data_IF_023436924518
#
_entry.id   IF_023436924518
#
_cell.length_a   1.000
_cell.length_b   1.000
_cell.length_c   1.000
_cell.angle_alpha   90.00
_cell.angle_beta   90.00
_cell.angle_gamma   90.00
#
_symmetry.space_group_name_H-M   'P 1'
#
loop_
_entity.id
_entity.type
_entity.pdbx_description
1 polymer ?
#
# COMPACT_ATOMS: atom_id res chain seq x y z
N UNK A 1 8.04 -23.38 -14.35
CA UNK A 1 6.07 -23.70 -14.87
C UNK A 1 6.03 -22.11 -14.88
N UNK A 2 5.19 -21.89 -15.77
CA UNK A 2 3.97 -20.53 -15.52
C UNK A 2 3.09 -20.47 -14.22
N UNK A 3 2.81 -21.53 -13.68
CA UNK A 3 1.90 -21.73 -12.29
C UNK A 3 2.55 -21.83 -11.49
N UNK A 4 3.99 -21.42 -10.80
CA UNK A 4 4.02 -21.33 -9.65
C UNK A 4 4.02 -20.13 -9.02
N UNK A 5 3.25 -20.02 -7.64
CA UNK A 5 2.78 -18.61 -7.56
C UNK A 5 3.42 -18.12 -6.30
N UNK A 6 4.87 -19.21 -6.20
CA UNK A 6 6.09 -18.24 -5.55
C UNK A 6 6.90 -17.60 -6.04
N UNK A 7 6.90 -17.60 -7.63
CA UNK A 7 7.43 -16.95 -8.49
C UNK A 7 7.40 -15.49 -8.63
N UNK A 8 8.41 -14.69 -8.57
CA UNK A 8 8.74 -13.30 -8.42
C UNK A 8 7.35 -12.75 -9.65
N UNK A 9 6.96 -12.02 -9.39
CA UNK A 9 6.62 -10.98 -10.70
C UNK A 9 7.55 -10.17 -11.27
N UNK A 10 7.83 -9.17 -12.57
CA UNK A 10 8.24 -8.26 -12.62
C UNK A 10 8.37 -7.23 -11.47
N UNK A 11 7.40 -6.78 -10.75
CA UNK A 11 7.77 -6.26 -8.99
C UNK A 11 8.57 -6.74 -8.47
N UNK A 12 9.09 -7.85 -8.55
CA UNK A 12 10.17 -8.57 -6.97
C UNK A 12 9.19 -9.13 -6.42
N UNK A 13 8.28 -9.32 -6.32
CA UNK A 13 7.09 -10.19 -4.98
C UNK A 13 6.39 -11.05 -5.43
N UNK A 14 6.09 -12.44 -5.60
CA UNK A 14 5.78 -13.31 -5.33
C UNK A 14 4.18 -12.64 -5.71
N UNK A 15 3.08 -13.68 -6.18
CA UNK A 15 1.47 -13.13 -5.81
C UNK A 15 1.18 -13.66 -5.01
N UNK A 16 1.04 -14.28 -4.09
CA UNK A 16 0.81 -14.45 -2.55
C UNK A 16 1.28 -12.79 -1.68
N UNK A 17 2.17 -12.72 -2.18
CA UNK A 17 2.95 -11.39 -1.24
C UNK A 17 2.20 -10.19 -1.49
N UNK A 18 2.24 -10.09 -3.07
CA UNK A 18 1.44 -8.98 -3.38
C UNK A 18 0.11 -9.49 -2.91
N UNK A 19 -0.53 -10.01 -2.61
CA UNK A 19 -2.10 -10.40 -2.37
C UNK A 19 -2.82 -9.94 -1.07
N UNK A 20 -1.34 -10.31 -0.02
CA UNK A 20 -1.43 -9.78 1.56
C UNK A 20 -1.28 -8.25 1.69
N UNK A 21 -0.22 -8.16 0.97
CA UNK A 21 -0.53 -6.38 1.16
C UNK A 21 -1.38 -5.21 0.92
N UNK A 22 -2.09 -6.14 -0.05
CA UNK A 22 -3.40 -4.90 -0.38
C UNK A 22 -4.65 -5.36 0.25
N UNK A 23 -4.42 -6.28 0.94
CA UNK A 23 -5.56 -6.96 2.41
C UNK A 23 -5.21 -6.00 3.00
N UNK A 24 -3.90 -5.81 3.54
CA UNK A 24 -3.46 -4.84 4.71
C UNK A 24 -3.31 -3.17 4.71
N UNK A 25 -3.01 -3.53 3.04
CA UNK A 25 -3.50 -1.90 3.38
C UNK A 25 -4.87 -1.32 3.16
N UNK A 26 -5.69 -2.10 2.97
CA UNK A 26 -7.09 -1.82 2.68
C UNK A 26 -7.39 -1.93 4.29
N UNK A 27 -7.01 -2.15 5.36
CA UNK A 27 -7.05 -1.89 6.94
C UNK A 27 -7.63 -2.97 7.77
N UNK A 28 -7.35 -3.92 7.39
CA UNK A 28 -7.55 -5.50 7.96
C UNK A 28 -6.75 -6.15 8.97
N UNK A 29 -6.90 -6.11 10.14
CA UNK A 29 -6.53 -5.87 11.62
C UNK A 29 -5.78 -7.52 11.24
N UNK A 30 -6.48 -8.74 10.68
CA UNK A 30 -5.64 -9.95 10.34
C UNK A 30 -5.72 -10.29 8.70
N UNK A 31 -4.96 -10.82 8.14
CA UNK A 31 -5.11 -11.27 6.88
C UNK A 31 -4.48 -12.61 6.81
N UNK A 32 -5.59 -13.52 6.42
CA UNK A 32 -5.15 -15.19 6.25
C UNK A 32 -5.17 -15.60 5.03
N UNK A 33 -4.23 -16.54 5.00
CA UNK A 33 -3.48 -17.13 3.31
C UNK A 33 -4.50 -18.69 4.33
N UNK A 34 -5.23 -19.42 2.88
CA UNK A 34 -5.63 -20.84 3.07
C UNK A 34 -4.54 -21.41 1.95
N UNK A 35 -3.72 -22.68 2.58
CA UNK A 35 -2.94 -23.13 1.61
C UNK A 35 -2.36 -24.27 2.20
N UNK A 36 -2.77 -25.21 1.25
CA UNK A 36 -1.61 -26.72 1.71
C UNK A 36 -0.24 -26.73 1.92
N UNK A 37 0.55 -25.77 0.63
CA UNK A 37 2.20 -25.36 0.28
C UNK A 37 2.32 -24.51 1.33
N UNK A 38 3.59 -25.58 1.71
CA UNK A 38 4.31 -24.94 2.87
C UNK A 38 5.15 -23.64 2.52
N UNK A 39 5.51 -23.45 1.42
CA UNK A 39 6.05 -22.05 0.90
C UNK A 39 5.00 -21.46 0.95
N UNK A 40 3.81 -21.13 0.48
CA UNK A 40 3.30 -20.11 0.51
C UNK A 40 2.88 -19.96 1.67
N UNK A 41 2.55 -20.76 3.09
CA UNK A 41 2.44 -20.57 4.45
C UNK A 41 3.42 -19.69 4.83
N UNK A 42 4.87 -19.87 4.42
CA UNK A 42 6.10 -18.82 5.40
C UNK A 42 5.98 -17.94 4.51
N UNK A 43 5.98 -17.93 3.04
CA UNK A 43 5.85 -16.34 2.56
C UNK A 43 4.57 -15.66 3.14
N UNK A 44 3.38 -15.97 3.71
CA UNK A 44 2.21 -15.02 4.28
C UNK A 44 2.67 -14.99 5.51
N UNK A 45 3.40 -15.42 6.25
CA UNK A 45 4.03 -15.63 8.14
C UNK A 45 5.10 -14.38 7.57
N UNK A 46 5.94 -14.17 6.61
CA UNK A 46 7.11 -13.22 6.18
C UNK A 46 5.85 -11.49 6.15
N UNK A 47 5.11 -12.08 5.64
CA UNK A 47 4.47 -10.37 4.93
C UNK A 47 3.39 -10.11 5.75
N UNK A 48 2.87 -10.73 7.32
CA UNK A 48 2.61 -10.47 8.23
C UNK A 48 0.95 -11.31 8.07
N UNK A 49 0.38 -11.85 7.41
CA UNK A 49 -0.87 -12.88 7.34
C UNK A 49 -0.26 -14.20 8.36
N UNK A 50 -1.64 -14.80 8.77
CA UNK A 50 -1.39 -15.84 9.39
C UNK A 50 -1.83 -17.04 8.00
N UNK A 51 -1.57 -17.94 8.35
CA UNK A 51 -1.73 -19.37 7.40
C UNK A 51 -2.36 -20.51 8.35
N UNK A 52 -3.15 -20.72 6.98
CA UNK A 52 -4.13 -22.08 7.30
C UNK A 52 -4.31 -23.27 6.42
N UNK A 53 -4.30 -24.27 6.72
CA UNK A 53 -4.64 -25.60 6.16
C UNK A 53 -6.05 -25.59 5.90
N UNK A 54 -6.46 -26.09 4.61
CA UNK A 54 -8.18 -26.54 4.22
C UNK A 54 -8.08 -27.44 3.39
N UNK A 55 -8.73 -28.49 3.61
CA UNK A 55 -9.77 -28.27 4.45
C UNK A 55 -9.23 -29.25 5.76
N UNK A 56 -8.69 -28.91 6.99
CA UNK A 56 -7.92 -28.90 8.32
C UNK A 56 -8.05 -28.09 9.23
N UNK A 57 -8.21 -27.15 9.25
CA UNK A 57 -7.74 -26.07 10.60
C UNK A 57 -8.61 -25.58 10.32
N UNK A 58 -9.44 -25.52 11.31
CA UNK A 58 -11.14 -24.43 11.63
C UNK A 58 -10.48 -23.36 13.30
N UNK A 59 -9.58 -23.91 12.98
CA UNK A 59 -9.40 -23.22 14.83
C UNK A 59 -9.23 -21.32 15.07
N UNK A 60 -9.51 -20.91 13.55
CA UNK A 60 -9.14 -19.36 13.34
C UNK A 60 -10.04 -18.83 12.86
N UNK A 61 -11.59 -18.82 12.90
CA UNK A 61 -12.34 -18.29 12.99
C UNK A 61 -12.63 -16.96 13.96
N UNK A 62 -12.63 -15.99 13.66
CA UNK A 62 -12.69 -14.74 14.82
C UNK A 62 -13.79 -15.20 15.31
N UNK A 63 -13.56 -15.32 16.95
CA UNK A 63 -15.25 -14.86 18.03
C UNK A 63 -14.97 -13.58 18.31
N UNK A 64 -14.78 -12.34 17.35
CA UNK A 64 -14.88 -11.20 17.53
C UNK A 64 -16.41 -10.48 17.02
N UNK A 65 -17.35 -10.08 17.56
CA UNK A 65 -18.51 -9.66 16.96
C UNK A 65 -17.99 -8.50 15.75
N UNK A 66 -18.55 -8.66 14.58
CA UNK A 66 -18.39 -7.75 13.47
C UNK A 66 -16.97 -8.19 12.84
N UNK A 67 -16.38 -8.71 13.09
CA UNK A 67 -15.00 -9.43 12.29
C UNK A 67 -15.59 -10.02 11.22
N UNK A 68 -14.76 -9.32 10.07
CA UNK A 68 -14.95 -10.03 8.74
C UNK A 68 -13.31 -11.05 8.21
N UNK A 69 -13.69 -11.89 7.43
CA UNK A 69 -12.69 -12.42 6.54
C UNK A 69 -12.73 -12.55 5.36
N UNK A 70 -11.23 -12.36 5.10
CA UNK A 70 -11.27 -12.05 3.74
C UNK A 70 -10.00 -13.11 2.91
N UNK A 71 -10.82 -13.38 2.08
CA UNK A 71 -10.01 -14.80 1.38
C UNK A 71 -9.98 -14.29 -0.24
N UNK A 72 -8.50 -14.31 -0.63
CA UNK A 72 -7.60 -13.96 -1.69
C UNK A 72 -6.97 -15.21 -2.17
N UNK A 73 -7.36 -15.25 -3.57
CA UNK A 73 -7.03 -16.43 -4.37
C UNK A 73 -5.13 -16.07 -4.93
N UNK A 74 -4.38 -16.65 -4.81
CA UNK A 74 -3.06 -16.52 -4.42
C UNK A 74 -2.85 -15.59 -5.92
N UNK A 75 -3.31 -16.23 -7.21
CA UNK A 75 -2.81 -15.72 -8.30
C UNK A 75 -3.26 -14.80 -9.32
N UNK A 76 -4.63 -13.85 -8.38
CA UNK A 76 -4.89 -12.76 -8.52
C UNK A 76 -4.10 -11.72 -7.93
N UNK A 77 -3.36 -10.93 -8.25
CA UNK A 77 -2.42 -9.90 -7.53
C UNK A 77 -3.19 -8.22 -7.16
N UNK A 78 -3.98 -8.01 -8.58
CA UNK A 78 -4.26 -6.34 -8.94
C UNK A 78 -5.17 -5.82 -7.94
N UNK A 79 -5.49 -6.61 -6.62
CA UNK A 79 -6.95 -6.45 -5.93
C UNK A 79 -6.48 -4.97 -5.50
N UNK A 80 -7.21 -3.85 -5.55
CA UNK A 80 -6.98 -2.46 -4.95
C UNK A 80 -7.41 -2.34 -3.71
N UNK A 81 -7.23 -1.76 -2.68
CA UNK A 81 -7.46 -1.74 -1.29
C UNK A 81 -8.91 -0.75 -0.88
N UNK A 82 -9.00 -0.30 -1.99
CA UNK A 82 -10.46 0.42 -2.23
C UNK A 82 -11.72 -0.61 -2.52
N UNK A 83 -11.30 -1.37 -3.63
CA UNK A 83 -12.29 -2.78 -3.28
C UNK A 83 -12.85 -3.46 -2.83
N UNK A 84 -11.58 -3.68 -1.71
CA UNK A 84 -11.38 -4.68 -0.87
C UNK A 84 -12.49 -3.88 0.39
N UNK A 85 -12.32 -2.75 0.85
CA UNK A 85 -12.95 -1.80 1.63
C UNK A 85 -14.28 -1.69 1.23
N UNK A 86 -14.72 -1.36 0.29
CA UNK A 86 -16.01 -1.56 -0.97
C UNK A 86 -16.81 -3.06 -0.43
N UNK A 87 -15.91 -4.07 -1.00
CA UNK A 87 -16.88 -4.92 -0.18
C UNK A 87 -17.09 -5.32 1.13
N UNK A 88 -15.87 -4.95 1.97
CA UNK A 88 -16.46 -5.05 2.94
C UNK A 88 -17.63 -4.22 3.66
N UNK A 89 -17.70 -2.95 3.45
CA UNK A 89 -19.04 -1.84 3.36
C UNK A 89 -20.02 -2.53 2.57
N UNK A 90 -20.00 -3.50 1.75
CA UNK A 90 -21.32 -4.07 0.90
C UNK A 90 -21.81 -4.98 1.89
N UNK A 91 -20.44 -5.99 2.73
CA UNK A 91 -21.30 -7.00 3.28
C UNK A 91 -21.89 -6.13 4.69
N UNK A 92 -21.34 -5.67 4.98
CA UNK A 92 -21.70 -4.80 6.53
C UNK A 92 -23.40 -4.20 6.28
N UNK A 93 -23.49 -3.63 5.34
CA UNK A 93 -24.73 -3.28 4.46
C UNK A 93 -25.53 -4.14 4.03
N UNK A 94 -25.11 -5.51 3.95
CA UNK A 94 -26.27 -6.55 3.80
C UNK A 94 -26.78 -7.19 4.69
N UNK A 95 -27.50 -8.22 4.52
CA UNK A 95 -27.90 -9.17 5.00
C UNK A 95 -27.41 -10.80 4.47
N UNK A 96 -26.50 -10.62 3.60
CA UNK A 96 -25.77 -12.04 3.04
C UNK A 96 -24.53 -12.31 4.61
N UNK A 97 -24.47 -13.72 3.76
CA UNK A 97 -22.79 -14.40 4.50
C UNK A 97 -21.75 -14.19 4.22
N UNK A 98 -21.67 -14.00 2.57
CA UNK A 98 -20.41 -13.44 2.09
C UNK A 98 -21.13 -12.61 0.78
N UNK A 99 -20.04 -11.70 0.46
CA UNK A 99 -19.74 -11.30 -0.36
C UNK A 99 -18.41 -11.61 -1.72
N UNK A 100 -18.78 -11.69 -3.02
CA UNK A 100 -18.12 -12.66 -3.67
C UNK A 100 -17.69 -11.61 -4.87
N UNK A 101 -16.41 -11.82 -5.03
CA UNK A 101 -16.06 -10.97 -6.57
C UNK A 101 -16.67 -11.19 -7.74
N UNK A 102 -16.62 -10.19 -8.73
CA UNK A 102 -17.73 -10.53 -9.67
C UNK A 102 -17.36 -9.41 -11.03
N UNK A 103 -17.23 -9.44 -12.76
CA UNK A 103 -16.82 -8.76 -13.33
C UNK A 103 -18.02 -8.95 -14.00
N UNK A 104 -18.61 -7.76 -14.66
CA UNK A 104 -19.86 -7.22 -16.05
C UNK A 104 -18.99 -7.71 -17.17
N UNK A 105 -19.52 -8.76 -17.63
CA UNK A 105 -19.50 -9.27 -19.35
C UNK A 105 -20.24 -8.41 -20.05
N UNK A 106 -20.40 -7.81 -20.88
CA UNK A 106 -21.30 -7.19 -21.90
C UNK A 106 -21.06 -8.04 -22.97
N UNK A 107 -22.15 -9.04 -23.67
CA UNK A 107 -21.85 -9.18 -24.71
C UNK A 107 -22.06 -8.37 -26.12
N UNK A 108 -21.46 -8.88 -26.68
CA UNK A 108 -20.90 -8.08 -28.17
C UNK A 108 -22.42 -7.74 -29.24
N UNK A 109 -22.38 -6.42 -28.92
CA UNK A 109 -23.21 -5.74 -29.64
C UNK A 109 -23.39 -4.99 -30.67
N UNK A 110 -22.75 -5.48 -31.78
CA UNK A 110 -22.50 -5.11 -33.18
C UNK A 110 -23.95 -5.09 -33.58
N UNK A 111 -24.96 -5.86 -33.20
CA UNK A 111 -26.45 -5.37 -33.54
C UNK A 111 -27.01 -4.53 -32.72
N UNK A 112 -26.79 -3.38 -31.89
CA UNK A 112 -27.51 -2.45 -31.15
C UNK A 112 -28.18 -3.08 -29.63
N UNK A 113 -27.75 -4.49 -29.06
CA UNK A 113 -28.50 -4.91 -27.76
C UNK A 113 -27.84 -3.28 -26.98
N UNK A 114 -29.16 -3.11 -25.75
CA UNK A 114 -28.60 -2.66 -24.74
C UNK A 114 -28.79 -3.41 -23.61
N UNK A 115 -27.78 -4.94 -24.07
CA UNK A 115 -28.14 -5.90 -23.01
C UNK A 115 -27.49 -5.40 -21.33
N UNK A 116 -28.08 -6.21 -20.19
CA UNK A 116 -28.02 -5.96 -18.91
C UNK A 116 -26.32 -6.78 -19.23
N UNK A 117 -25.54 -6.32 -18.94
CA UNK A 117 -24.47 -7.21 -18.59
C UNK A 117 -24.47 -8.26 -18.02
N UNK A 118 -23.75 -9.87 -17.70
CA UNK A 118 -23.56 -10.61 -16.89
C UNK A 118 -22.69 -10.68 -16.18
N UNK A 119 -23.31 -10.63 -14.84
CA UNK A 119 -22.07 -11.16 -13.35
C UNK A 119 -21.19 -12.41 -13.58
N UNK A 120 -20.07 -12.24 -13.93
CA UNK A 120 -19.28 -14.01 -13.82
C UNK A 120 -18.78 -13.62 -12.57
N UNK A 121 -18.93 -14.73 -11.90
CA UNK A 121 -18.15 -14.66 -10.72
C UNK A 121 -16.32 -15.12 -10.50
N UNK A 122 -15.21 -14.22 -10.37
CA UNK A 122 -14.14 -14.28 -10.62
C UNK A 122 -13.00 -15.33 -9.79
N UNK A 123 -13.81 -15.51 -8.38
CA UNK A 123 -12.72 -16.11 -7.98
C UNK A 123 -11.87 -14.91 -6.90
N UNK A 124 -11.78 -14.06 -7.38
CA UNK A 124 -10.63 -13.01 -7.23
C UNK A 124 -10.85 -12.50 -5.38
N UNK A 125 -11.70 -12.40 -4.81
CA UNK A 125 -12.54 -11.75 -3.74
C UNK A 125 -13.50 -12.59 -3.01
N UNK A 126 -13.54 -13.07 -2.13
CA UNK A 126 -14.53 -13.56 -0.89
C UNK A 126 -14.41 -12.71 0.16
N UNK A 127 -15.36 -11.69 0.71
CA UNK A 127 -15.53 -11.14 2.03
C UNK A 127 -16.94 -11.89 2.92
N UNK A 128 -16.35 -12.75 4.21
CA UNK A 128 -17.36 -13.47 4.85
C UNK A 128 -17.11 -13.16 5.88
N UNK A 129 -18.51 -13.42 6.85
CA UNK A 129 -18.67 -12.83 8.18
C UNK A 129 -17.95 -13.88 9.16
N UNK A 130 -18.38 -15.57 8.56
CA UNK A 130 -17.74 -16.32 9.52
C UNK A 130 -17.01 -17.18 8.57
N UNK A 131 -15.44 -17.70 8.66
CA UNK A 131 -14.43 -18.61 7.75
C UNK A 131 -15.00 -19.92 7.99
N UNK A 132 -15.92 -20.37 9.01
CA UNK A 132 -16.37 -21.71 9.14
C UNK A 132 -17.69 -22.18 8.33
N UNK A 133 -18.02 -20.88 7.32
CA UNK A 133 -19.15 -21.17 6.18
C UNK A 133 -18.42 -21.31 5.11
N UNK A 134 -16.51 -21.52 4.82
CA UNK A 134 -16.02 -21.90 3.67
C UNK A 134 -16.73 -23.36 3.51
N UNK A 135 -16.46 -24.24 2.01
CA UNK A 135 -17.11 -25.13 2.01
C UNK A 135 -15.91 -25.57 1.78
N UNK A 136 -15.78 -26.99 1.07
CA UNK A 136 -13.90 -27.76 0.77
C UNK A 136 -13.87 -27.56 -0.59
N UNK A 137 -14.72 -27.15 -1.34
CA UNK A 137 -14.40 -26.64 -2.28
C UNK A 137 -13.76 -25.19 -2.36
N UNK A 138 -13.41 -24.22 -1.25
CA UNK A 138 -13.13 -23.25 -0.96
C UNK A 138 -14.09 -21.82 -1.05
N UNK A 139 -15.31 -22.48 -1.42
CA UNK A 139 -16.27 -21.52 -1.83
C UNK A 139 -17.28 -21.09 -0.39
N UNK A 140 -17.82 -20.00 -0.40
CA UNK A 140 -18.31 -19.64 0.95
C UNK A 140 -19.39 -20.21 0.69
N UNK A 141 -20.34 -20.42 1.90
CA UNK A 141 -21.95 -20.87 1.84
C UNK A 141 -22.75 -19.92 1.96
N UNK A 142 -24.25 -20.45 2.39
CA UNK A 142 -25.05 -19.76 2.52
C UNK A 142 -25.14 -18.26 1.61
N UNK A 143 -25.72 -17.44 2.20
CA UNK A 143 -26.32 -16.11 1.33
C UNK A 143 -24.68 -15.37 0.58
N UNK A 144 -25.08 -15.38 -0.72
CA UNK A 144 -23.92 -14.63 -1.14
C UNK A 144 -24.25 -13.99 -2.29
N UNK A 145 -23.85 -12.49 -2.22
CA UNK A 145 -24.08 -11.56 -3.27
C UNK A 145 -22.81 -10.99 -3.86
N UNK A 146 -22.80 -10.69 -4.99
CA UNK A 146 -22.01 -10.25 -6.16
C UNK A 146 -21.63 -8.36 -5.55
N UNK A 147 -20.22 -8.36 -5.59
CA UNK A 147 -19.42 -7.04 -5.66
C UNK A 147 -19.03 -7.14 -7.08
N UNK A 148 -18.90 -5.99 -7.65
CA UNK A 148 -18.26 -5.72 -9.46
C UNK A 148 -17.32 -4.82 -9.11
N UNK A 149 -16.34 -5.65 -9.46
CA UNK A 149 -15.23 -5.58 -9.87
C UNK A 149 -14.17 -4.81 -10.89
N UNK A 150 -13.66 -3.47 -10.71
CA UNK A 150 -12.94 -3.65 -11.94
C UNK A 150 -12.42 -4.71 -12.96
N UNK A 151 -12.27 -4.90 -14.01
CA UNK A 151 -11.87 -6.08 -15.07
C UNK A 151 -10.54 -6.01 -14.64
N UNK A 152 -9.30 -5.11 -14.68
CA UNK A 152 -8.20 -5.33 -14.20
C UNK A 152 -7.85 -6.02 -12.69
N UNK A 153 -8.61 -5.58 -12.24
CA UNK A 153 -8.71 -6.51 -10.90
C UNK A 153 -9.28 -8.08 -10.57
N UNK A 154 -9.31 -8.61 -11.93
CA UNK A 154 -10.07 -9.85 -11.82
C UNK A 154 -9.19 -11.01 -13.01
N UNK A 155 -7.70 -10.33 -12.79
CA UNK A 155 -7.02 -11.02 -14.02
C UNK A 155 -6.03 -11.82 -13.00
N UNK A 156 -6.25 -13.21 -13.08
CA UNK A 156 -5.98 -14.02 -12.93
C UNK A 156 -4.56 -14.51 -13.54
N UNK A 157 -3.17 -14.70 -12.80
CA UNK A 157 -1.95 -15.34 -13.26
C UNK A 157 -1.66 -16.67 -13.59
N UNK A 158 -2.81 -17.60 -13.55
CA UNK A 158 -2.57 -19.00 -13.89
C UNK A 158 -2.42 -19.52 -15.08
N UNK A 159 -2.22 -18.70 -15.81
CA UNK A 159 -1.48 -19.04 -17.26
C UNK A 159 -0.54 -18.06 -17.51
N UNK A 160 0.06 -18.42 -18.72
CA UNK A 160 1.75 -18.03 -19.66
C UNK A 160 0.61 -16.45 -19.61
N UNK A 161 -0.07 -16.06 -20.55
CA UNK A 161 -1.03 -15.18 -21.12
C UNK A 161 -1.59 -14.16 -19.69
N UNK A 162 -2.04 -14.67 -19.14
CA UNK A 162 -2.89 -14.08 -18.04
C UNK A 162 -1.92 -13.43 -16.87
N UNK A 163 -0.82 -14.17 -16.64
CA UNK A 163 0.96 -13.49 -15.64
C UNK A 163 1.36 -12.23 -17.11
N UNK A 164 1.48 -12.37 -17.75
CA UNK A 164 1.92 -12.13 -19.41
C UNK A 164 1.10 -10.34 -18.80
N UNK A 165 -0.31 -10.27 -18.87
CA UNK A 165 -1.12 -9.80 -19.00
C UNK A 165 -1.03 -9.14 -17.63
N UNK A 166 -0.89 -9.18 -16.75
CA UNK A 166 -0.75 -8.77 -15.07
C UNK A 166 0.49 -7.98 -15.06
N UNK A 167 1.74 -8.55 -15.52
CA UNK A 167 3.26 -8.38 -15.16
C UNK A 167 2.94 -6.79 -16.07
N UNK A 168 2.00 -6.54 -17.18
CA UNK A 168 2.18 -5.62 -18.33
C UNK A 168 1.53 -4.26 -17.17
N UNK A 169 0.08 -4.95 -16.51
CA UNK A 169 -0.57 -3.79 -16.03
C UNK A 169 0.36 -3.42 -14.56
N UNK A 170 1.03 -4.20 -14.08
CA UNK A 170 1.67 -4.11 -12.27
C UNK A 170 2.66 -2.96 -12.36
N UNK A 171 3.26 -2.68 -13.84
CA UNK A 171 3.95 -2.07 -14.27
C UNK A 171 3.65 -0.50 -14.40
N UNK A 172 2.27 -0.06 -14.34
CA UNK A 172 1.63 1.30 -15.04
C UNK A 172 0.65 1.61 -13.96
N UNK A 173 0.34 3.02 -13.70
CA UNK A 173 -0.59 3.37 -13.45
C UNK A 173 -1.98 3.14 -13.56
N UNK A 174 -2.92 2.85 -12.78
CA UNK A 174 -3.09 3.02 -11.54
C UNK A 174 -2.96 2.13 -10.60
N UNK A 175 -2.79 0.59 -11.39
CA UNK A 175 -2.28 -0.93 -11.11
C UNK A 175 -0.60 -1.21 -10.90
N UNK A 176 0.17 0.14 -10.88
CA UNK A 176 1.74 -0.23 -10.41
C UNK A 176 1.88 -0.58 -9.17
N UNK A 177 2.50 -1.80 -9.09
CA UNK A 177 2.85 -2.11 -7.68
C UNK A 177 4.10 -1.86 -7.09
N UNK A 178 3.91 -1.22 -5.89
CA UNK A 178 5.26 -1.29 -5.69
C UNK A 178 6.08 -2.22 -4.94
N UNK A 179 7.54 -2.18 -6.04
CA UNK A 179 8.61 -3.03 -5.96
C UNK A 179 8.45 -3.62 -4.35
N UNK A 180 9.28 -4.91 -4.50
CA UNK A 180 10.12 -5.20 -3.14
C UNK A 180 10.71 -3.67 -2.52
N UNK A 181 10.53 -3.26 -1.59
CA UNK A 181 10.76 -1.87 -0.66
C UNK A 181 12.50 -2.58 -0.30
N UNK A 182 13.53 -1.58 -0.76
CA UNK A 182 14.73 -2.17 0.09
C UNK A 182 14.57 -2.02 1.60
N UNK A 183 14.32 -3.13 2.08
CA UNK A 183 14.54 -3.43 3.74
C UNK A 183 15.09 -2.69 4.28
N UNK A 184 15.97 -1.72 3.93
CA UNK A 184 16.48 -0.39 4.49
C UNK A 184 16.46 0.47 3.18
N UNK A 185 16.29 1.82 3.03
CA UNK A 185 16.73 2.52 2.20
C UNK A 185 17.94 3.28 2.40
N UNK A 186 18.75 3.82 1.49
CA UNK A 186 20.12 4.08 1.97
C UNK A 186 20.08 5.79 2.45
N UNK A 187 18.60 6.20 2.08
CA UNK A 187 18.63 7.68 2.53
C UNK A 187 17.31 7.52 2.25
N UNK A 188 16.18 8.46 3.35
CA UNK A 188 15.09 8.75 3.54
C UNK A 188 15.06 10.27 3.38
N UNK A 189 14.19 10.97 2.32
CA UNK A 189 13.84 12.51 2.43
C UNK A 189 12.82 12.86 2.45
N UNK A 190 12.50 13.52 3.38
CA UNK A 190 11.03 14.66 3.66
C UNK A 190 10.80 15.58 3.25
N UNK A 191 9.67 15.95 2.68
CA UNK A 191 9.06 17.43 2.55
C UNK A 191 8.51 18.05 4.44
N UNK A 192 8.83 18.77 4.14
CA UNK A 192 8.40 19.34 5.83
C UNK A 192 6.93 19.63 5.60
N UNK A 193 6.27 20.16 4.87
CA UNK A 193 5.18 21.18 5.15
C UNK A 193 3.97 20.30 4.60
N UNK A 194 3.13 19.69 5.40
CA UNK A 194 2.48 18.76 5.28
C UNK A 194 2.62 17.25 5.45
N UNK A 195 3.93 17.49 5.74
CA UNK A 195 4.90 15.48 5.80
C UNK A 195 4.70 15.29 7.38
N UNK A 196 6.02 16.79 8.07
CA UNK A 196 6.21 16.70 9.19
C UNK A 196 5.32 17.99 10.31
N UNK A 197 4.48 18.81 9.07
CA UNK A 197 3.68 19.44 9.82
C UNK A 197 2.19 19.35 9.22
N UNK A 198 1.12 20.03 10.13
CA UNK A 198 -0.52 19.72 9.25
C UNK A 198 -0.83 20.55 8.15
N UNK A 199 0.58 20.96 7.56
CA UNK A 199 0.16 21.99 6.63
C UNK A 199 -0.66 22.90 7.35
N UNK A 200 -0.73 23.70 8.28
CA UNK A 200 -0.81 24.63 8.23
C UNK A 200 0.26 25.71 9.20
N UNK A 201 0.06 27.19 9.06
CA UNK A 201 0.95 28.07 9.16
C UNK A 201 0.24 28.94 10.25
N UNK A 202 0.52 29.66 11.38
CA UNK A 202 0.23 30.43 12.02
C UNK A 202 0.94 31.41 12.36
N UNK A 203 0.14 33.08 11.31
CA UNK A 203 0.66 33.82 10.68
C UNK A 203 0.37 34.75 11.76
N UNK A 204 1.42 35.94 12.40
CA UNK A 204 1.24 36.76 13.54
C UNK A 204 1.18 38.39 12.28
N UNK A 205 0.56 38.97 13.06
CA UNK A 205 0.31 40.58 12.60
C UNK A 205 1.88 40.70 12.32
N UNK A 206 2.73 40.57 12.94
CA UNK A 206 4.08 40.96 12.37
C UNK A 206 4.75 40.11 11.15
N UNK A 207 3.77 39.29 10.57
CA UNK A 207 4.43 38.55 9.46
C UNK A 207 4.91 37.68 9.78
N UNK A 208 5.81 37.20 11.62
CA UNK A 208 6.57 35.89 11.97
C UNK A 208 5.43 34.86 11.39
N UNK A 209 5.92 33.74 11.48
CA UNK A 209 4.94 32.22 11.22
C UNK A 209 5.54 31.49 12.20
N UNK A 210 4.53 30.20 12.59
CA UNK A 210 4.73 29.16 13.26
C UNK A 210 3.82 28.43 12.68
N UNK A 211 4.33 26.99 12.94
CA UNK A 211 4.03 25.65 12.64
C UNK A 211 4.03 24.78 13.66
N UNK A 212 3.25 23.59 13.25
CA UNK A 212 2.89 22.53 14.44
C UNK A 212 3.44 21.63 14.00
N UNK A 213 4.64 20.88 15.21
CA UNK A 213 4.95 18.91 14.40
C UNK A 213 4.85 17.91 15.61
N UNK A 214 4.59 16.82 15.01
CA UNK A 214 4.82 15.66 16.38
C UNK A 214 5.45 15.47 16.75
N UNK A 215 5.64 15.13 18.42
CA UNK A 215 6.70 14.68 18.95
C UNK A 215 6.53 12.89 19.03
N UNK A 216 5.89 12.51 18.26
CA UNK A 216 5.40 11.21 18.06
C UNK A 216 6.98 10.83 16.48
N UNK A 217 6.25 11.80 15.85
CA UNK A 217 7.60 11.91 14.86
C UNK A 217 8.64 12.17 15.05
N UNK A 218 9.02 13.11 16.10
CA UNK A 218 10.35 13.26 16.45
C UNK A 218 11.08 12.13 17.15
N UNK A 219 10.23 11.09 17.89
CA UNK A 219 10.89 9.84 17.88
C UNK A 219 11.08 9.17 17.14
N UNK A 220 10.24 8.68 16.23
CA UNK A 220 10.53 8.00 15.22
C UNK A 220 11.81 8.44 14.22
N UNK A 221 12.05 9.18 14.18
CA UNK A 221 13.20 9.98 13.64
C UNK A 221 14.53 9.78 14.71
N UNK A 222 14.64 9.65 15.84
CA UNK A 222 15.67 9.62 16.65
C UNK A 222 15.30 7.64 15.98
N UNK A 223 14.64 6.99 16.45
CA UNK A 223 15.01 5.73 16.25
C UNK A 223 15.08 5.44 14.57
N UNK A 224 15.13 5.79 13.65
CA UNK A 224 15.52 5.57 12.93
C UNK A 224 17.30 5.92 12.81
N UNK A 225 17.74 7.01 13.12
CA UNK A 225 18.79 7.78 13.13
C UNK A 225 19.42 6.80 14.21
N UNK A 226 19.15 6.18 15.04
CA UNK A 226 19.04 5.05 15.70
C UNK A 226 20.01 3.73 15.41
N UNK A 227 19.40 3.91 14.68
CA UNK A 227 19.00 2.19 13.38
C UNK A 227 20.60 2.34 12.09
N UNK A 228 20.92 4.14 12.35
CA UNK A 228 21.61 4.20 10.90
C UNK A 228 21.50 4.35 9.79
N UNK A 229 19.99 4.84 9.96
CA UNK A 229 19.10 4.70 8.26
C UNK A 229 19.45 6.88 8.18
N UNK A 230 20.31 7.15 7.07
CA UNK A 230 20.54 8.44 7.07
C UNK A 230 19.31 9.01 6.46
N UNK A 231 18.92 10.25 6.63
CA UNK A 231 17.80 11.34 7.01
C UNK A 231 17.89 12.72 5.90
N UNK A 232 17.58 13.19 5.59
CA UNK A 232 17.51 14.63 5.30
C UNK A 232 15.91 15.36 4.94
N UNK A 233 15.56 16.45 5.33
CA UNK A 233 14.53 17.33 4.75
C UNK A 233 14.81 17.87 3.73
N UNK A 234 14.02 18.11 2.56
CA UNK A 234 13.77 18.72 1.35
C UNK A 234 12.49 19.87 1.23
N UNK A 235 12.90 21.35 0.91
CA UNK A 235 11.62 22.20 1.29
C UNK A 235 12.08 22.61 0.16
N UNK A 236 10.71 23.52 -0.51
CA UNK A 236 10.82 24.59 -1.02
C UNK A 236 10.47 25.90 -0.34
N UNK A 237 10.28 25.81 0.72
CA UNK A 237 10.12 27.09 1.82
C UNK A 237 11.26 27.83 2.21
N UNK A 238 11.82 28.63 2.28
CA UNK A 238 13.32 29.33 3.13
C UNK A 238 12.04 29.99 4.53
N UNK A 239 12.00 29.28 4.94
CA UNK A 239 11.34 29.64 6.69
C UNK A 239 12.40 29.13 7.54
N UNK A 240 12.99 29.71 8.54
CA UNK A 240 14.26 29.44 9.77
C UNK A 240 13.37 28.60 10.85
N UNK A 241 11.71 28.56 11.31
CA UNK A 241 11.23 27.29 11.70
C UNK A 241 11.59 25.71 10.90
N UNK A 242 11.74 25.62 9.35
CA UNK A 242 12.12 24.41 9.05
C UNK A 242 13.55 24.16 9.84
N UNK A 243 14.52 24.72 9.67
CA UNK A 243 15.99 24.84 10.10
C UNK A 243 16.37 24.75 12.01
N UNK A 244 15.35 25.28 12.42
CA UNK A 244 15.24 25.16 13.27
C UNK A 244 15.04 23.91 13.98
N UNK A 245 13.73 23.10 13.40
CA UNK A 245 13.22 21.99 13.91
C UNK A 245 13.97 20.64 13.71
N UNK A 246 14.71 20.99 12.33
CA UNK A 246 15.96 19.96 11.74
C UNK A 246 17.46 19.93 12.70
N UNK A 247 17.19 21.22 13.14
CA UNK A 247 18.23 21.31 14.13
C UNK A 247 18.26 20.75 15.44
N UNK A 248 16.74 20.56 15.80
CA UNK A 248 16.74 19.69 17.17
C UNK A 248 16.48 18.67 17.18
N UNK A 249 16.04 17.64 15.54
CA UNK A 249 16.10 16.66 15.24
C UNK A 249 17.32 16.10 14.64
N UNK A 250 18.54 16.23 14.94
CA UNK A 250 19.71 16.63 13.68
C UNK A 250 19.48 15.93 12.46
N UNK A 251 18.93 16.06 11.86
CA UNK A 251 18.71 16.28 10.56
C UNK A 251 19.42 17.18 9.40
N UNK A 252 19.62 16.69 8.43
CA UNK A 252 20.76 17.59 7.44
C UNK A 252 19.06 18.21 6.52
N UNK A 253 18.98 19.69 5.86
CA UNK A 253 18.00 20.31 6.08
C UNK A 253 18.94 20.82 4.57
N UNK A 254 18.01 20.74 3.69
CA UNK A 254 17.66 21.68 2.45
C UNK A 254 16.17 22.52 2.33
N UNK A 255 16.78 24.03 2.22
CA UNK A 255 15.27 24.24 1.78
C UNK A 255 15.85 25.74 0.91
N UNK A 256 14.57 26.53 0.87
CA UNK A 256 14.82 27.17 -0.66
C UNK A 256 14.98 26.87 -1.98
N UNK A 257 14.58 25.33 -1.74
CA UNK A 257 15.02 24.15 -3.29
C UNK A 257 13.79 24.30 -3.86
N UNK A 258 13.63 25.32 -5.09
CA UNK A 258 12.29 25.63 -5.85
C UNK A 258 11.94 23.97 -6.87
N UNK A 259 12.91 23.75 -7.52
CA UNK A 259 13.24 22.65 -7.61
C UNK A 259 13.54 21.33 -7.66
N UNK A 260 12.97 20.58 -6.71
CA UNK A 260 13.10 19.37 -5.55
C UNK A 260 13.76 18.30 -6.69
N UNK A 261 13.01 18.09 -7.99
CA UNK A 261 13.34 17.08 -8.62
C UNK A 261 15.13 16.90 -8.79
N UNK A 262 15.15 17.92 -9.64
CA UNK A 262 16.56 18.07 -9.98
C UNK A 262 17.30 18.17 -9.15
N UNK A 263 17.37 18.91 -7.78
CA UNK A 263 17.56 18.76 -6.86
C UNK A 263 18.23 17.75 -6.45
N UNK A 264 17.41 17.33 -6.52
CA UNK A 264 17.72 15.97 -5.63
C UNK A 264 17.83 14.51 -6.23
N UNK A 265 18.19 14.84 -7.81
CA UNK A 265 19.15 13.92 -8.69
C UNK A 265 20.23 14.26 -8.05
N UNK A 266 20.35 15.78 -7.91
CA UNK A 266 21.95 15.89 -8.07
C UNK A 266 22.70 15.72 -6.93
N UNK A 267 21.87 16.14 -6.03
CA UNK A 267 22.66 15.32 -3.99
C UNK A 267 22.81 13.57 -4.51
N UNK A 268 21.97 12.98 -5.00
CA UNK A 268 22.06 11.45 -5.09
C UNK A 268 22.92 11.20 -5.66
N UNK A 269 23.28 11.65 -7.00
CA UNK A 269 24.47 11.59 -7.63
C UNK A 269 25.62 11.77 -7.03
N UNK A 270 25.62 13.15 -6.68
CA UNK A 270 26.97 13.69 -5.61
C UNK A 270 27.34 12.69 -4.43
N UNK A 271 26.42 11.96 -4.21
CA UNK A 271 26.12 10.71 -2.65
C UNK A 271 26.61 9.40 -3.38
N UNK A 272 26.39 8.85 -4.60
CA UNK A 272 26.68 8.26 -5.82
C UNK A 272 25.63 7.17 -4.40
N UNK A 273 24.40 7.57 -4.41
CA UNK A 273 23.15 6.84 -4.35
C UNK A 273 22.27 6.61 -5.14
N UNK A 274 22.36 4.98 -5.19
CA UNK A 274 21.29 4.67 -6.48
C UNK A 274 19.54 5.27 -5.70
N UNK A 275 18.92 6.41 -6.74
CA UNK A 275 17.35 6.10 -6.60
C UNK A 275 16.46 5.59 -6.42
N UNK A 276 16.95 4.20 -6.54
CA UNK A 276 16.20 2.60 -6.33
C UNK A 276 16.16 2.74 -4.85
N UNK A 277 17.37 2.85 -4.57
CA UNK A 277 17.05 2.80 -2.81
C UNK A 277 16.84 3.94 -1.79
N UNK A 278 16.28 4.90 -2.02
CA UNK A 278 15.82 6.12 -1.77
C UNK A 278 14.20 5.43 -1.38
N UNK A 279 13.70 6.45 -0.33
CA UNK A 279 12.44 7.04 0.16
C UNK A 279 12.32 7.84 0.06
N UNK A 280 11.01 8.67 -0.43
CA UNK A 280 10.77 10.01 -0.61
C UNK A 280 9.27 10.10 0.27
N UNK A 281 9.25 11.27 1.07
CA UNK A 281 7.81 11.33 2.35
C UNK A 281 7.26 12.76 1.57
N UNK A 282 6.48 12.52 0.88
CA UNK A 282 5.61 14.02 0.45
C UNK A 282 4.36 14.24 0.43
N UNK A 283 3.44 14.82 0.68
CA UNK A 283 2.10 15.01 0.09
C UNK A 283 1.49 16.06 -1.19
N UNK A 284 1.92 16.46 -1.81
CA UNK A 284 1.62 17.85 -2.88
C UNK A 284 1.92 17.62 -3.74
N UNK A 285 1.79 18.60 -4.92
CA UNK A 285 2.27 17.81 -6.27
C UNK A 285 3.81 18.76 -6.50
N UNK A 286 4.38 19.60 -5.84
CA UNK A 286 5.67 20.02 -5.77
C UNK A 286 6.83 18.74 -5.33
N UNK A 287 5.73 18.06 -5.07
CA UNK A 287 6.85 16.61 -4.79
C UNK A 287 6.87 15.75 -5.81
N UNK A 288 5.92 15.72 -7.03
CA UNK A 288 5.41 14.66 -8.02
C UNK A 288 7.11 14.48 -9.13
N UNK A 289 7.91 15.27 -8.96
CA UNK A 289 9.38 14.68 -9.41
C UNK A 289 9.88 13.99 -8.53
N UNK A 290 10.08 13.99 -7.75
CA UNK A 290 10.77 13.55 -6.41
C UNK A 290 10.24 12.20 -6.47
N UNK A 291 9.11 11.88 -6.03
CA UNK A 291 8.39 10.64 -5.91
C UNK A 291 8.31 9.86 -7.19
N UNK A 292 8.05 10.49 -8.64
CA UNK A 292 9.14 9.64 -9.28
C UNK A 292 10.28 9.11 -9.86
N UNK A 293 11.04 9.97 -8.92
CA UNK A 293 12.39 9.59 -9.45
C UNK A 293 13.09 8.50 -8.73
N UNK A 294 12.33 8.09 -6.86
CA UNK A 294 12.76 8.04 -6.03
C UNK A 294 12.67 5.88 -6.21
N UNK A 295 12.95 5.10 -5.26
CA UNK A 295 12.42 3.74 -5.55
C UNK A 295 11.38 3.05 -4.62
N UNK A 296 11.48 4.03 -3.58
CA UNK A 296 10.00 4.24 -2.28
C UNK A 296 9.60 5.34 -2.69
N UNK A 297 8.75 6.00 -3.11
CA UNK A 297 7.57 7.38 -2.83
C UNK A 297 6.88 6.50 -2.02
N UNK A 298 6.80 7.66 -0.82
CA UNK A 298 5.67 7.53 0.02
C UNK A 298 4.92 8.74 0.55
N UNK A 299 3.63 8.68 0.45
CA UNK A 299 2.70 9.55 0.77
C UNK A 299 2.21 9.71 1.84
N UNK A 300 1.91 10.74 2.93
CA UNK A 300 0.97 10.64 4.41
C UNK A 300 -0.59 10.29 3.54
N UNK A 301 -1.44 10.38 4.44
CA UNK A 301 -2.43 9.68 4.39
C UNK A 301 -4.13 10.51 3.77
N UNK A 302 -3.79 12.00 4.08
CA UNK A 302 -3.90 13.11 3.83
C UNK A 302 -3.03 14.35 2.51
N UNK A 303 -2.56 13.42 1.64
CA UNK A 303 -1.74 13.88 1.39
C UNK A 303 -2.92 13.96 -0.78
N UNK A 304 -2.75 15.35 -1.20
CA UNK A 304 -3.16 15.87 -2.18
C UNK A 304 -3.60 14.52 -3.53
N UNK A 305 -5.05 14.31 -3.59
CA UNK A 305 -5.52 13.24 -4.56
C UNK A 305 -4.53 12.97 -6.34
N UNK A 306 -3.73 14.47 -6.20
CA UNK A 306 -2.86 13.80 -7.64
C UNK A 306 -1.80 13.46 -7.19
N UNK A 307 -1.18 13.76 -6.15
CA UNK A 307 -0.05 12.54 -5.73
C UNK A 307 -0.10 11.16 -5.51
N UNK A 308 -1.19 10.67 -4.96
CA UNK A 308 -1.52 9.06 -4.33
C UNK A 308 -1.47 8.30 -5.73
N UNK A 309 -1.00 8.39 -7.07
CA UNK A 309 -1.40 7.59 -8.02
C UNK A 309 0.46 7.22 -7.93
N UNK A 310 1.20 7.64 -7.71
CA UNK A 310 3.02 7.75 -7.35
C UNK A 310 3.31 7.25 -6.52
N UNK A 311 2.51 7.26 -5.00
CA UNK A 311 2.91 7.08 -4.25
C UNK A 311 2.88 4.89 -4.43
N UNK A 312 4.13 4.40 -3.88
CA UNK A 312 4.27 3.09 -3.34
C UNK A 312 3.63 2.36 -2.29
N UNK A 313 4.09 3.67 -1.07
CA UNK A 313 3.32 3.78 0.35
C UNK A 313 2.33 4.66 0.78
N UNK A 314 0.87 4.54 1.18
CA UNK A 314 0.58 5.54 2.01
C UNK A 314 0.70 5.41 3.10
N UNK A 315 0.85 6.27 3.98
CA UNK A 315 0.67 6.20 5.39
C UNK A 315 -0.59 6.11 5.88
N UNK A 316 -0.76 5.42 7.22
CA UNK A 316 -2.06 5.46 7.40
C UNK A 316 -2.77 6.83 8.88
N UNK A 317 -1.30 7.81 8.55
CA UNK A 317 -1.57 8.80 9.54
C UNK A 317 -1.16 9.96 9.03
N UNK A 318 -2.22 10.85 8.87
CA UNK A 318 -2.21 12.29 8.32
C UNK A 318 -0.34 12.92 8.74
N UNK A 319 -0.39 13.76 7.63
CA UNK A 319 0.85 14.75 8.07
C UNK A 319 0.93 15.70 9.16
N UNK A 320 2.08 15.20 10.50
CA UNK A 320 1.96 16.36 11.49
C UNK A 320 1.85 15.52 12.61
N UNK A 321 1.06 14.24 12.16
CA UNK A 321 0.13 13.83 13.16
C UNK A 321 0.53 12.31 12.97
N UNK A 322 1.98 11.61 12.93
CA UNK A 322 2.40 10.51 13.70
C UNK A 322 2.36 9.70 12.05
N UNK A 323 2.60 10.60 11.04
CA UNK A 323 3.13 9.63 9.54
C UNK A 323 4.39 9.51 9.24
N UNK A 324 5.46 10.48 9.74
CA UNK A 324 6.98 10.03 10.18
C UNK A 324 6.68 8.82 11.13
N UNK A 325 6.50 9.44 12.28
CA UNK A 325 6.46 7.74 12.83
C UNK A 325 5.92 6.36 12.71
N UNK A 326 4.37 6.62 11.81
CA UNK A 326 3.62 5.37 11.10
C UNK A 326 5.02 4.44 10.84
N UNK A 327 5.60 5.50 9.56
CA UNK A 327 6.67 4.98 8.38
C UNK A 327 8.01 4.14 9.40
N UNK A 328 8.29 5.29 10.32
CA UNK A 328 9.73 4.40 10.92
C UNK A 328 9.56 3.10 11.39
N UNK A 329 7.93 3.38 12.73
CA UNK A 329 8.07 2.06 13.10
C UNK A 329 7.94 0.71 12.10
N UNK A 330 7.05 0.99 10.88
CA UNK A 330 6.74 0.05 9.45
C UNK A 330 8.26 -0.35 9.20
N UNK A 331 9.49 0.66 9.10
CA UNK A 331 10.32 0.56 8.19
C UNK A 331 11.75 -0.34 8.97
N UNK A 332 11.55 -0.36 10.56
CA UNK A 332 12.22 -0.62 11.68
C UNK A 332 12.06 -1.80 11.90
N UNK A 333 10.84 -2.35 11.74
CA UNK A 333 10.20 -3.96 11.35
C UNK A 333 11.04 -4.57 10.69
N UNK A 334 10.66 -4.04 9.30
CA UNK A 334 10.81 -4.66 7.91
C UNK A 334 12.56 -5.19 8.52
N UNK A 335 13.62 -3.86 9.19
CA UNK A 335 15.15 -4.37 9.65
C UNK A 335 15.10 -4.93 10.65
N UNK A 336 14.28 -5.55 11.23
CA UNK A 336 14.50 -6.68 12.66
C UNK A 336 13.98 -7.95 12.21
N UNK A 337 13.28 -8.73 10.73
CA UNK A 337 13.21 -9.51 10.08
C UNK A 337 14.33 -9.65 8.85
N UNK A 338 14.81 -9.21 9.09
CA UNK A 338 16.03 -9.18 7.67
C UNK A 338 17.40 -9.43 8.15
#
# INVERSE_FOLDING_TARGET
MPDDPLRPLAAGLALPAHAIRQALAAGCDDAIVVTDDPGVAALARAHGAKSVRWPGDRSLAPIVPDAVAVLLDPVTPLRRPDEIRAAVALLHASDADAVVGAVRRRLPGWLGGTGSGLLEETGALAVLRDLRAVRPDGRPAGRCIPFEMAAPSALRADTAEGRAAVEALITRPPYALPAVLPQRPALIVFDFDGVMTDNRVTVGEDGSEMVRCSRGDGLGIDRLRKAGVPMLVLSTERNPVVAARCRKLRMECHQGVDDKGTYLAALLAGRKIDPADVAYVGNDVNDLDCLRLVGLPVVVADAHPDVLPYARLVLPRPGGDGAVRALADHLLREMAVS
#
